data_IF_093274600396
#
_entry.id   IF_093274600396
#
_cell.length_a   1.000
_cell.length_b   1.000
_cell.length_c   1.000
_cell.angle_alpha   90.00
_cell.angle_beta   90.00
_cell.angle_gamma   90.00
#
_symmetry.space_group_name_H-M   'P 1'
#
loop_
_entity.id
_entity.type
_entity.pdbx_description
1 polymer ?
#
# COMPACT_ATOMS: atom_id res chain seq x y z
N UNK A 1 7.94 4.95 -7.73
CA UNK A 1 7.88 3.18 -7.76
C UNK A 1 8.04 2.97 -6.53
N UNK A 2 6.89 2.12 -5.16
CA UNK A 2 7.22 2.23 -4.16
C UNK A 2 6.71 0.45 -3.81
N UNK A 3 7.68 0.13 -3.31
CA UNK A 3 7.71 -1.45 -2.68
C UNK A 3 6.58 -1.49 -1.72
N UNK A 4 5.58 -2.26 -1.77
CA UNK A 4 4.13 -2.70 -0.54
C UNK A 4 4.56 -4.05 0.20
N UNK A 5 5.02 -4.03 1.35
CA UNK A 5 5.00 -5.43 1.97
C UNK A 5 3.34 -5.63 3.12
N UNK A 6 2.76 -5.62 2.03
CA UNK A 6 1.63 -5.76 2.65
C UNK A 6 1.11 -7.20 3.51
N UNK A 7 -0.19 -7.18 4.33
CA UNK A 7 -0.46 -7.81 5.39
C UNK A 7 0.14 -8.10 6.54
N UNK A 8 0.71 -6.78 7.00
CA UNK A 8 1.42 -7.35 8.35
C UNK A 8 1.05 -7.66 9.65
N UNK A 9 -0.58 -7.81 9.41
CA UNK A 9 -1.33 -8.48 10.92
C UNK A 9 -1.15 -9.27 10.94
N UNK A 10 -0.66 -10.28 9.83
CA UNK A 10 -0.59 -11.97 9.90
C UNK A 10 1.51 -12.15 10.23
N UNK A 11 1.97 -11.18 11.29
CA UNK A 11 3.10 -11.42 12.26
C UNK A 11 3.74 -13.30 12.18
N UNK A 12 3.13 -14.10 12.66
CA UNK A 12 3.02 -15.44 12.94
C UNK A 12 3.63 -16.16 11.88
N UNK A 13 2.77 -15.23 10.44
CA UNK A 13 3.20 -16.08 9.02
C UNK A 13 3.90 -15.56 8.32
N UNK A 14 4.81 -14.15 8.84
CA UNK A 14 5.57 -13.71 8.33
C UNK A 14 7.00 -14.46 7.68
N UNK A 15 6.65 -14.11 6.56
CA UNK A 15 8.28 -14.95 5.71
C UNK A 15 9.17 -14.23 5.07
N UNK A 16 8.71 -12.73 5.13
CA UNK A 16 9.95 -12.07 4.76
C UNK A 16 10.32 -11.29 5.66
N UNK A 17 11.71 -10.56 6.50
CA UNK A 17 11.97 -9.95 7.07
C UNK A 17 11.74 -8.37 6.91
N UNK A 18 11.70 -7.17 7.66
CA UNK A 18 11.51 -5.63 7.18
C UNK A 18 13.00 -5.81 6.44
N UNK A 19 14.04 -5.76 7.09
CA UNK A 19 15.57 -5.64 6.28
C UNK A 19 15.16 -6.38 5.13
N UNK A 20 14.57 -7.48 4.61
CA UNK A 20 14.92 -7.65 2.99
C UNK A 20 14.28 -7.17 2.19
N UNK A 21 13.03 -6.60 2.64
CA UNK A 21 12.80 -5.49 1.90
C UNK A 21 12.83 -4.00 1.95
N UNK A 22 13.56 -3.79 2.84
CA UNK A 22 14.43 -2.46 2.74
C UNK A 22 15.33 -2.35 1.77
N UNK A 23 16.08 -3.51 2.18
CA UNK A 23 17.43 -4.00 0.98
C UNK A 23 17.05 -4.70 -0.16
N UNK A 24 16.02 -4.78 -0.68
CA UNK A 24 15.45 -5.36 -1.79
C UNK A 24 14.85 -3.62 -2.58
N UNK A 25 14.40 -2.54 -1.80
CA UNK A 25 13.88 -1.32 -2.23
C UNK A 25 14.79 -0.91 -2.38
N UNK A 26 16.00 -0.48 -1.55
CA UNK A 26 17.48 0.15 -1.96
C UNK A 26 18.41 -0.37 -2.96
N UNK A 27 18.54 -1.80 -3.47
CA UNK A 27 19.19 -2.59 -4.21
C UNK A 27 18.28 -1.38 -5.68
N UNK A 28 17.03 -1.52 -5.49
CA UNK A 28 16.27 -0.78 -7.07
C UNK A 28 16.14 0.64 -6.92
N UNK A 29 16.74 1.75 -5.70
CA UNK A 29 16.22 2.76 -5.56
C UNK A 29 14.71 2.99 -5.44
N UNK A 30 13.82 2.72 -5.12
CA UNK A 30 12.70 2.21 -4.41
C UNK A 30 12.60 2.59 -3.69
N UNK A 31 11.07 3.36 -2.58
CA UNK A 31 11.01 3.03 -1.38
C UNK A 31 10.26 2.02 -1.16
N UNK A 32 10.13 1.80 0.54
CA UNK A 32 9.67 0.76 0.81
C UNK A 32 8.70 0.84 2.45
N UNK A 33 7.85 -0.10 2.20
CA UNK A 33 6.52 0.81 3.49
C UNK A 33 5.51 -0.72 3.81
N UNK A 34 5.54 -1.02 4.88
CA UNK A 34 4.82 -2.11 5.14
C UNK A 34 3.26 -1.45 5.71
N UNK A 35 2.25 -2.11 5.19
CA UNK A 35 0.74 -2.13 5.39
C UNK A 35 0.42 -3.36 5.79
N UNK A 36 -0.60 -3.12 6.52
CA UNK A 36 -2.13 -4.15 6.68
C UNK A 36 -3.18 -3.59 6.17
N UNK A 37 -3.98 -4.27 5.15
CA UNK A 37 -5.46 -3.35 4.69
C UNK A 37 -6.53 -3.77 5.56
N UNK A 38 -6.15 -4.93 5.85
CA UNK A 38 -7.23 -5.42 7.00
C UNK A 38 -7.34 -4.97 8.65
N UNK A 39 -5.84 -3.83 9.00
CA UNK A 39 -5.83 -3.17 10.12
C UNK A 39 -6.08 -1.79 9.71
N UNK A 40 -6.21 -1.26 8.60
CA UNK A 40 -5.95 0.00 7.68
C UNK A 40 -4.13 0.48 8.78
N UNK A 41 -3.23 -0.30 8.40
CA UNK A 41 -2.71 0.32 8.97
C UNK A 41 -1.31 0.74 7.87
N UNK A 42 -1.00 1.73 7.27
CA UNK A 42 0.05 2.10 6.39
C UNK A 42 -0.58 2.93 5.60
N UNK A 43 -1.97 2.65 5.49
CA UNK A 43 -2.59 3.10 3.82
C UNK A 43 -2.45 4.47 3.59
N UNK A 44 -2.36 5.69 4.26
CA UNK A 44 -2.92 6.71 4.21
C UNK A 44 -0.95 6.80 3.86
N UNK A 45 -0.26 6.36 4.63
CA UNK A 45 0.79 7.08 3.88
C UNK A 45 1.86 6.00 3.02
N UNK A 46 0.85 4.89 2.46
CA UNK A 46 1.73 4.87 0.98
C UNK A 46 1.11 5.10 0.43
N UNK A 47 -0.01 5.73 -0.01
CA UNK A 47 -0.62 6.42 -0.90
C UNK A 47 -0.04 7.75 -0.43
N UNK A 48 0.14 8.68 0.22
CA UNK A 48 0.67 9.80 0.51
C UNK A 48 1.97 9.72 -0.42
N UNK A 49 3.23 8.55 -0.08
CA UNK A 49 3.91 8.34 -0.85
C UNK A 49 4.41 8.35 -1.96
N UNK A 50 3.17 7.31 -2.94
CA UNK A 50 2.77 7.27 -4.55
C UNK A 50 2.75 8.59 -4.78
N UNK A 51 2.05 9.46 -4.26
CA UNK A 51 1.80 10.49 -5.11
C UNK A 51 2.43 11.87 -4.98
N UNK A 52 3.37 11.59 -3.93
CA UNK A 52 4.45 12.66 -3.37
C UNK A 52 5.23 12.30 -4.54
N UNK A 53 6.04 10.96 -4.92
CA UNK A 53 6.25 10.28 -5.98
C UNK A 53 6.43 10.77 -7.07
N UNK A 54 5.20 10.82 -7.55
CA UNK A 54 4.80 11.40 -8.87
C UNK A 54 4.84 12.92 -9.04
N UNK A 55 4.27 13.83 -8.19
CA UNK A 55 4.25 15.13 -7.81
C UNK A 55 6.11 15.31 -8.09
N UNK A 56 6.61 15.06 -8.06
CA UNK A 56 8.44 15.36 -7.82
C UNK A 56 8.94 14.56 -9.03
N UNK A 57 8.42 13.68 -9.78
CA UNK A 57 8.63 13.32 -11.17
C UNK A 57 8.46 14.06 -12.03
N UNK A 58 7.29 14.62 -12.16
CA UNK A 58 6.74 15.44 -13.59
C UNK A 58 7.45 16.98 -12.86
N UNK A 59 8.11 17.47 -14.36
CA UNK A 59 8.33 18.68 -14.44
C UNK A 59 7.10 19.35 -14.70
N UNK A 60 6.49 20.22 -13.68
CA UNK A 60 5.29 20.68 -14.02
C UNK A 60 5.82 22.02 -15.13
N UNK A 61 5.44 21.55 -16.28
CA UNK A 61 5.18 22.53 -17.67
C UNK A 61 3.66 23.34 -16.67
N UNK A 62 4.23 24.75 -16.20
CA UNK A 62 3.27 25.31 -15.37
C UNK A 62 1.89 25.19 -15.69
N UNK A 63 1.17 24.87 -14.55
CA UNK A 63 -0.08 25.51 -14.59
C UNK A 63 -0.38 25.39 -13.08
N UNK A 64 -0.30 26.47 -12.15
CA UNK A 64 -1.34 26.96 -11.06
C UNK A 64 -2.62 26.26 -10.68
N UNK A 65 -2.76 25.54 -10.40
CA UNK A 65 -4.30 25.31 -9.65
C UNK A 65 -3.78 24.57 -8.37
N UNK A 66 -3.18 25.25 -7.12
CA UNK A 66 -3.23 24.27 -6.34
C UNK A 66 -4.83 23.32 -5.81
N UNK A 67 -4.15 21.84 -5.64
CA UNK A 67 -4.83 21.08 -5.29
C UNK A 67 -5.21 20.78 -3.86
N UNK A 68 -6.05 21.57 -3.12
CA UNK A 68 -6.61 21.22 -1.81
C UNK A 68 -6.78 19.62 -2.13
N UNK A 69 -6.65 18.65 -2.20
CA UNK A 69 -6.49 17.04 -1.79
C UNK A 69 -7.28 16.85 -0.59
N UNK A 70 -8.85 17.12 -0.98
CA UNK A 70 -9.26 16.12 0.32
C UNK A 70 -9.75 15.55 0.19
N UNK A 71 -8.93 14.11 0.38
CA UNK A 71 -9.15 12.78 0.24
C UNK A 71 -10.60 12.42 2.10
N UNK A 72 -11.94 12.45 1.15
CA UNK A 72 -12.87 12.34 1.86
C UNK A 72 -12.48 10.83 1.89
N UNK A 73 -12.58 10.31 2.80
CA UNK A 73 -12.40 8.79 3.10
C UNK A 73 -13.88 8.52 3.74
N UNK A 74 -14.63 7.42 3.03
CA UNK A 74 -15.96 7.28 3.17
C UNK A 74 -15.81 6.31 4.75
N UNK A 75 -15.86 6.01 5.82
CA UNK A 75 -15.94 4.50 6.21
C UNK A 75 -16.99 4.04 6.04
N UNK A 76 -16.80 2.94 4.98
CA UNK A 76 -17.72 1.72 4.90
C UNK A 76 -17.53 0.81 6.18
N UNK A 77 -18.99 0.69 6.60
CA UNK A 77 -18.75 -0.48 7.89
C UNK A 77 -18.79 -1.62 7.40
N UNK A 78 -18.14 -2.61 7.50
CA UNK A 78 -17.91 -3.85 6.68
C UNK A 78 -18.66 -4.32 7.76
N UNK A 79 -19.78 -5.42 6.92
CA UNK A 79 -20.68 -6.24 6.87
C UNK A 79 -19.86 -7.53 7.15
N UNK A 80 -20.21 -8.47 7.90
CA UNK A 80 -19.71 -10.29 7.98
C UNK A 80 -20.46 -10.74 6.61
N UNK A 81 -18.97 -11.38 5.74
CA UNK A 81 -19.74 -12.52 4.41
C UNK A 81 -19.03 -13.27 4.65
N UNK A 82 -19.44 -14.65 5.46
CA UNK A 82 -19.41 -15.77 5.55
C UNK A 82 -18.92 -16.62 4.15
N UNK A 83 -18.07 -17.56 4.45
CA UNK A 83 -17.17 -18.88 3.43
C UNK A 83 -17.61 -18.70 2.17
N UNK A 84 -16.59 -18.64 1.34
CA UNK A 84 -16.88 -19.04 -0.13
C UNK A 84 -15.83 -20.50 -0.36
N UNK A 85 -15.80 -21.39 -0.11
CA UNK A 85 -15.09 -22.74 -0.18
C UNK A 85 -13.97 -22.39 -1.33
N UNK A 86 -12.72 -22.70 -1.03
CA UNK A 86 -11.90 -22.98 -1.81
C UNK A 86 -11.68 -24.47 -1.84
N UNK A 87 -11.47 -24.81 -3.56
CA UNK A 87 -10.64 -25.76 -3.93
C UNK A 87 -12.10 -26.54 -4.74
N UNK A 88 -12.52 -26.27 -5.50
CA UNK A 88 -12.81 -27.58 -6.74
C UNK A 88 -12.35 -27.60 -7.90
N UNK A 89 -11.48 -28.88 -8.34
CA UNK A 89 -10.76 -28.93 -9.47
C UNK A 89 -9.52 -29.89 -9.21
N UNK A 90 -9.88 -31.85 -8.92
CA UNK A 90 -8.84 -32.33 -9.86
C UNK A 90 -9.01 -33.84 -8.86
N UNK A 91 -10.11 -34.49 -8.96
CA UNK A 91 -10.00 -36.61 -9.51
C UNK A 91 -10.99 -36.60 -10.19
#
# INVERSE_FOLDING_TARGET
>A
MLLVGNKTDLQDRRQVRDMDGRNLAQEHNISFIETSALRNENIEEAFSMLVGNIMTKQPHTMRATSPSITLDIDEDEDEEREKRSCCLGRS
#
